data_IF_001909344551
#
_entry.id   IF_001909344551
#
_cell.length_a   1.000
_cell.length_b   1.000
_cell.length_c   1.000
_cell.angle_alpha   90.00
_cell.angle_beta   90.00
_cell.angle_gamma   90.00
#
_symmetry.space_group_name_H-M   'P 1'
#
loop_
_entity.id
_entity.type
_entity.pdbx_description
1 polymer ?
#
# COMPACT_ATOMS: atom_id res chain seq x y z
N UNK A 1 -21.32 9.63 17.96
CA UNK A 1 -21.60 9.47 17.66
C UNK A 1 -21.56 9.78 17.11
N UNK A 2 -21.31 10.11 17.33
CA UNK A 2 -20.95 9.93 16.87
C UNK A 2 -20.53 10.00 15.93
N UNK A 3 -19.82 10.37 15.80
CA UNK A 3 -19.35 10.29 14.55
C UNK A 3 -19.06 9.80 14.27
N UNK A 4 -19.03 9.47 14.01
CA UNK A 4 -18.77 8.45 13.21
C UNK A 4 -20.20 7.78 13.63
N UNK A 5 -21.09 7.79 13.48
CA UNK A 5 -21.47 7.43 13.30
C UNK A 5 -21.98 7.06 12.33
N UNK A 6 -22.65 7.24 13.02
CA UNK A 6 -22.42 6.52 12.01
C UNK A 6 -22.89 5.18 11.23
N UNK A 7 -23.79 5.29 10.22
CA UNK A 7 -24.11 3.90 10.15
C UNK A 7 -22.87 2.85 9.95
N UNK A 8 -22.09 3.49 9.39
CA UNK A 8 -20.39 2.50 8.94
C UNK A 8 -20.49 1.62 10.81
N UNK A 9 -20.59 1.98 11.65
CA UNK A 9 -20.99 1.52 12.54
C UNK A 9 -21.21 -0.02 12.48
N UNK A 10 -22.55 -0.20 12.10
CA UNK A 10 -23.48 -0.64 11.79
C UNK A 10 -22.82 -1.78 10.72
N UNK A 11 -22.27 -1.39 9.42
CA UNK A 11 -21.57 -2.33 8.73
C UNK A 11 -20.14 -2.42 9.04
N UNK A 12 -19.39 -2.22 10.21
CA UNK A 12 -18.01 -2.72 11.10
C UNK A 12 -18.86 -3.55 11.94
N UNK A 13 -19.86 -3.72 12.45
CA UNK A 13 -20.27 -4.99 13.17
C UNK A 13 -20.58 -6.45 12.24
N UNK A 14 -21.68 -5.84 11.30
CA UNK A 14 -21.45 -6.66 10.49
C UNK A 14 -20.49 -7.51 10.15
N UNK A 15 -19.37 -6.52 9.19
CA UNK A 15 -18.06 -7.94 9.14
C UNK A 15 -17.64 -8.02 9.99
N UNK A 16 -17.44 -7.61 11.16
CA UNK A 16 -17.11 -8.27 12.18
C UNK A 16 -17.39 -9.33 12.77
N UNK A 17 -18.88 -9.66 12.43
CA UNK A 17 -19.40 -10.81 13.27
C UNK A 17 -19.11 -12.01 11.55
N UNK A 18 -18.86 -11.48 10.74
CA UNK A 18 -18.39 -12.37 9.67
C UNK A 18 -17.34 -12.73 10.00
N UNK A 19 -16.46 -11.98 10.34
CA UNK A 19 -14.89 -12.61 11.26
C UNK A 19 -15.27 -12.83 12.45
N UNK A 20 -16.80 -13.60 12.86
CA UNK A 20 -16.48 -13.85 14.49
C UNK A 20 -15.27 -14.93 14.58
N UNK A 21 -14.88 -15.10 15.39
CA UNK A 21 -13.97 -16.00 16.08
C UNK A 21 -12.52 -15.97 15.45
N UNK A 22 -12.50 -14.82 14.16
CA UNK A 22 -11.09 -15.20 13.62
C UNK A 22 -10.43 -14.17 14.33
N UNK A 23 -9.14 -14.08 14.30
CA UNK A 23 -8.08 -13.08 14.84
C UNK A 23 -7.67 -11.96 14.09
N UNK A 24 -7.15 -11.02 14.63
CA UNK A 24 -7.02 -9.78 13.90
C UNK A 24 -5.97 -9.88 12.84
N UNK A 25 -5.07 -11.39 12.67
CA UNK A 25 -4.04 -12.09 12.00
C UNK A 25 -5.13 -12.38 10.82
N UNK A 26 -5.85 -12.86 11.34
CA UNK A 26 -6.91 -13.59 10.19
C UNK A 26 -7.58 -12.69 9.31
N UNK A 27 -7.97 -11.07 9.88
CA UNK A 27 -8.87 -10.65 9.29
C UNK A 27 -7.76 -9.41 8.49
N UNK A 28 -6.51 -9.75 8.60
CA UNK A 28 -5.67 -9.17 7.84
C UNK A 28 -5.47 -9.89 6.73
N UNK A 29 -5.12 -11.00 6.87
CA UNK A 29 -5.02 -12.06 5.58
C UNK A 29 -6.15 -11.59 4.97
N UNK A 30 -7.32 -11.52 5.51
CA UNK A 30 -8.48 -11.71 4.33
C UNK A 30 -8.32 -10.62 3.47
N UNK A 31 -8.06 -9.00 4.05
CA UNK A 31 -7.53 -8.02 3.98
C UNK A 31 -6.70 -7.74 2.78
N UNK A 32 -5.95 -8.77 2.88
CA UNK A 32 -4.58 -8.31 2.16
C UNK A 32 -4.56 -9.73 0.73
N UNK A 33 -5.64 -10.47 0.69
CA UNK A 33 -6.07 -11.15 -0.47
C UNK A 33 -6.24 -11.04 -1.56
N UNK A 34 -7.12 -9.78 -1.99
CA UNK A 34 -7.14 -9.25 -3.47
C UNK A 34 -6.15 -8.06 -3.77
N UNK A 35 -5.15 -7.67 -2.86
CA UNK A 35 -4.05 -6.80 -3.39
C UNK A 35 -3.10 -6.15 -1.86
N UNK A 36 -2.32 -6.16 -2.37
CA UNK A 36 -1.33 -5.64 -1.44
C UNK A 36 -1.81 -4.55 -1.03
N UNK A 37 -1.61 -4.37 0.45
CA UNK A 37 -2.03 -3.29 1.51
C UNK A 37 -0.67 -2.85 2.02
N UNK A 38 -0.63 -1.31 2.76
CA UNK A 38 0.69 -1.21 3.45
C UNK A 38 0.41 -0.93 4.88
N UNK A 39 1.00 -0.90 5.80
CA UNK A 39 1.05 -1.38 7.28
C UNK A 39 -0.04 -0.50 8.04
N UNK A 40 -0.10 1.25 7.10
CA UNK A 40 -0.81 1.48 7.70
C UNK A 40 -2.33 1.05 7.45
N UNK A 41 -2.72 0.95 5.89
CA UNK A 41 -3.98 0.63 5.56
C UNK A 41 -4.32 -0.78 6.75
N UNK A 42 -3.77 -1.67 6.78
CA UNK A 42 -3.60 -3.02 7.41
C UNK A 42 -4.57 -2.54 9.19
N UNK A 43 -3.64 -1.78 9.51
CA UNK A 43 -3.64 -0.82 11.29
C UNK A 43 -5.56 -0.15 10.94
N UNK A 44 -5.71 0.27 9.80
CA UNK A 44 -7.01 1.45 9.77
C UNK A 44 -7.85 0.16 9.99
N UNK A 45 -7.94 -0.96 8.96
CA UNK A 45 -8.76 -1.87 8.76
C UNK A 45 -9.19 -2.97 9.83
N UNK A 46 -8.10 -2.95 10.52
CA UNK A 46 -7.98 -3.74 12.02
C UNK A 46 -8.68 -2.60 13.25
N UNK A 47 -8.39 -1.46 13.02
CA UNK A 47 -8.68 -1.07 13.91
C UNK A 47 -10.50 -0.71 13.83
N UNK A 48 -10.93 -0.52 12.56
CA UNK A 48 -12.69 -0.50 11.87
C UNK A 48 -13.03 -1.58 12.19
N UNK A 49 -12.39 -3.12 12.35
CA UNK A 49 -13.06 -4.11 12.85
C UNK A 49 -12.97 -3.91 14.28
N UNK A 50 -12.97 -3.22 15.05
CA UNK A 50 -12.69 -3.21 16.92
C UNK A 50 -11.60 -3.72 17.94
N UNK A 51 -10.83 -4.16 16.73
CA UNK A 51 -9.63 -5.11 17.19
C UNK A 51 -8.65 -3.96 18.57
N UNK A 52 -8.49 -4.73 19.58
CA UNK A 52 -7.77 -3.56 19.92
C UNK A 52 -6.06 -3.35 19.87
N UNK A 53 -5.49 -2.26 20.26
CA UNK A 53 -4.51 -1.90 19.70
C UNK A 53 -3.20 -2.99 19.99
N UNK A 54 -3.29 -3.71 21.15
CA UNK A 54 -2.46 -4.71 21.03
C UNK A 54 -2.54 -6.02 20.35
N UNK A 55 -3.40 -6.26 19.64
CA UNK A 55 -4.41 -7.45 19.38
C UNK A 55 -3.83 -6.74 17.74
N UNK A 56 -3.76 -5.35 17.26
CA UNK A 56 -3.60 -4.78 15.86
C UNK A 56 -1.63 -5.09 16.03
N UNK A 57 -1.32 -4.68 17.00
CA UNK A 57 0.26 -4.42 16.45
C UNK A 57 1.05 -6.06 16.60
N UNK A 58 0.31 -7.00 17.64
CA UNK A 58 0.88 -8.23 17.38
C UNK A 58 0.76 -8.67 15.59
N UNK A 59 -0.45 -8.59 14.99
CA UNK A 59 -1.60 -9.20 14.04
C UNK A 59 -0.17 -8.90 13.20
N UNK A 60 0.35 -7.48 12.98
CA UNK A 60 1.42 -6.24 12.30
C UNK A 60 2.86 -7.31 11.87
N UNK A 61 3.41 -6.87 13.11
CA UNK A 61 4.70 -7.91 13.56
C UNK A 61 4.53 -9.11 12.96
N UNK A 62 3.80 -10.22 12.94
CA UNK A 62 3.55 -11.65 12.10
C UNK A 62 3.65 -11.39 11.24
N UNK A 63 2.74 -10.21 10.51
CA UNK A 63 2.43 -10.46 9.05
C UNK A 63 3.83 -9.75 8.13
N UNK A 64 4.90 -8.66 9.14
CA UNK A 64 5.79 -8.40 8.57
C UNK A 64 7.35 -9.65 8.51
N UNK A 65 7.04 -10.31 9.66
CA UNK A 65 7.37 -11.18 10.02
C UNK A 65 7.87 -12.54 8.59
N UNK A 66 6.48 -12.55 8.71
CA UNK A 66 6.25 -13.96 7.35
C UNK A 66 6.11 -12.95 5.95
N UNK A 67 6.88 -11.69 5.99
CA UNK A 67 7.20 -10.81 4.63
C UNK A 67 5.54 -10.99 3.66
N UNK A 68 4.45 -10.67 4.70
CA UNK A 68 2.99 -10.39 4.02
C UNK A 68 3.00 -8.62 3.65
N UNK A 69 3.69 -8.23 4.99
CA UNK A 69 3.83 -6.33 5.01
C UNK A 69 4.80 -6.02 4.97
N UNK A 70 5.42 -5.05 3.97
CA UNK A 70 6.39 -4.71 4.02
C UNK A 70 6.41 -3.33 2.93
N UNK A 71 6.42 -2.39 3.75
CA UNK A 71 6.24 -1.02 2.94
C UNK A 71 7.06 -0.75 2.01
N UNK A 72 8.37 -0.75 1.73
CA UNK A 72 9.55 -0.90 0.70
C UNK A 72 9.47 -1.73 -0.34
N UNK A 73 8.53 -2.92 -0.38
CA UNK A 73 8.49 -3.69 -1.48
C UNK A 73 7.16 -3.43 -2.09
N UNK A 74 5.96 -2.49 -1.17
CA UNK A 74 5.09 -1.68 -1.51
C UNK A 74 5.49 -1.30 -2.74
N UNK A 75 6.43 0.08 -2.07
CA UNK A 75 6.83 1.07 -2.58
C UNK A 75 7.24 0.70 -4.29
N UNK A 76 8.12 -0.06 -4.16
CA UNK A 76 8.80 -0.45 -5.48
C UNK A 76 7.45 -1.23 -6.39
N UNK A 77 7.07 -1.70 -5.52
CA UNK A 77 6.05 -2.67 -6.98
C UNK A 77 4.80 -0.91 -7.49
N UNK A 78 4.61 -0.61 -6.85
CA UNK A 78 3.65 0.37 -7.03
C UNK A 78 4.34 1.39 -8.03
N UNK A 79 5.19 1.72 -7.80
CA UNK A 79 6.33 2.51 -8.72
C UNK A 79 6.01 2.19 -10.51
N UNK A 80 6.70 1.20 -10.30
CA UNK A 80 6.89 -0.75 -11.09
C UNK A 80 5.76 -0.47 -12.35
N UNK A 81 4.83 -0.58 -11.26
CA UNK A 81 3.38 -0.81 -11.83
C UNK A 81 2.99 0.60 -12.64
N UNK A 82 3.37 1.22 -11.84
CA UNK A 82 2.56 2.82 -12.66
C UNK A 82 3.85 3.18 -13.86
N UNK A 83 4.92 3.20 -13.70
CA UNK A 83 5.36 3.48 -14.94
C UNK A 83 5.63 2.21 -15.79
N UNK A 84 5.01 1.15 -16.01
CA UNK A 84 4.64 0.17 -17.54
C UNK A 84 3.35 0.10 -17.54
N UNK A 85 2.13 1.51 -16.72
CA UNK A 85 1.32 1.97 -17.35
C UNK A 85 1.66 2.98 -18.25
N UNK A 86 2.07 4.25 -17.94
CA UNK A 86 2.15 5.19 -18.28
C UNK A 86 3.21 5.84 -17.50
N UNK A 87 4.07 7.09 -18.61
CA UNK A 87 5.12 8.15 -17.93
C UNK A 87 4.35 8.79 -16.68
N UNK A 88 5.00 9.09 -15.69
CA UNK A 88 4.41 9.17 -14.17
C UNK A 88 5.54 10.32 -13.88
N UNK A 89 5.49 11.38 -13.16
CA UNK A 89 6.01 12.05 -12.70
C UNK A 89 7.13 11.27 -11.36
N UNK A 90 7.87 11.73 -10.63
CA UNK A 90 8.18 11.22 -9.12
C UNK A 90 7.44 11.69 -8.46
N UNK A 91 7.06 13.15 -8.60
CA UNK A 91 6.14 14.43 -7.26
C UNK A 91 4.53 13.83 -7.60
N UNK A 92 4.50 13.28 -8.79
CA UNK A 92 2.99 12.26 -8.76
C UNK A 92 3.11 10.88 -7.97
N UNK A 93 4.32 10.15 -8.01
CA UNK A 93 4.34 8.77 -7.40
C UNK A 93 4.46 9.08 -6.32
N UNK A 94 4.76 9.95 -5.78
CA UNK A 94 4.96 10.36 -3.85
C UNK A 94 4.04 10.61 -3.51
N UNK A 95 3.35 11.68 -3.94
CA UNK A 95 1.80 11.47 -3.61
C UNK A 95 1.12 10.40 -3.86
N UNK A 96 1.12 9.69 -4.89
CA UNK A 96 0.25 8.64 -4.90
C UNK A 96 0.52 7.60 -3.26
N UNK A 97 1.79 7.68 -3.47
CA UNK A 97 2.20 6.69 -2.28
C UNK A 97 1.60 7.24 -0.79
N UNK A 98 1.96 8.66 -0.57
CA UNK A 98 1.42 9.03 0.38
C UNK A 98 0.14 8.78 0.93
N UNK A 99 -1.00 8.92 -0.25
CA UNK A 99 -2.22 8.63 -0.47
C UNK A 99 -2.46 7.20 0.54
N UNK A 100 -1.48 6.23 -0.09
CA UNK A 100 -1.21 4.90 0.62
C UNK A 100 -0.72 4.76 2.37
N UNK A 101 -0.47 5.92 2.50
CA UNK A 101 0.34 6.29 3.65
C UNK A 101 1.95 5.62 3.94
N UNK A 102 2.21 5.46 2.74
CA UNK A 102 3.56 5.07 3.10
C UNK A 102 4.40 6.58 3.46
N UNK A 103 5.52 6.24 4.67
CA UNK A 103 5.67 7.07 4.94
C UNK A 103 7.03 7.92 3.73
N UNK A 104 7.31 9.10 4.07
CA UNK A 104 8.56 9.98 3.11
C UNK A 104 9.57 9.34 3.07
N UNK A 105 10.33 8.57 3.92
CA UNK A 105 11.95 8.00 3.63
C UNK A 105 11.39 7.08 2.94
N UNK A 106 10.70 5.93 3.07
CA UNK A 106 10.22 5.07 1.89
C UNK A 106 10.25 5.48 0.70
N UNK A 107 9.15 6.38 0.58
CA UNK A 107 9.07 6.52 -0.36
C UNK A 107 10.41 7.46 -1.45
N UNK A 108 11.06 8.16 -0.90
CA UNK A 108 12.32 8.16 -0.86
C UNK A 108 12.77 7.49 -1.12
N UNK A 109 13.19 6.38 -0.75
CA UNK A 109 14.26 5.30 -1.10
C UNK A 109 13.75 4.51 -2.38
N UNK A 110 12.52 4.69 -2.53
CA UNK A 110 11.86 3.79 -3.54
C UNK A 110 11.85 4.66 -5.05
N UNK A 111 11.94 5.93 -4.54
CA UNK A 111 12.11 6.80 -5.64
C UNK A 111 13.31 6.89 -6.32
N UNK A 112 14.59 6.89 -5.66
CA UNK A 112 15.90 6.77 -5.81
C UNK A 112 16.24 5.70 -6.85
N UNK A 113 15.56 4.44 -6.62
CA UNK A 113 15.78 4.03 -7.63
C UNK A 113 15.29 3.78 -9.00
N UNK A 114 14.43 5.00 -9.55
CA UNK A 114 13.82 5.25 -10.50
C UNK A 114 14.57 6.87 -11.13
N UNK A 115 15.92 5.89 -12.48
CA UNK A 115 16.56 6.90 -13.23
C UNK A 115 16.05 8.42 -12.92
N UNK A 116 16.77 9.83 -13.12
CA UNK A 116 16.73 10.65 -13.78
C UNK A 116 16.20 10.52 -15.27
N UNK A 117 17.04 9.67 -15.84
CA UNK A 117 16.51 9.48 -17.33
C UNK A 117 15.06 8.82 -17.67
N UNK A 118 14.74 8.55 -17.01
CA UNK A 118 13.60 7.20 -16.96
C UNK A 118 12.08 8.48 -16.91
N UNK A 119 12.53 9.33 -15.81
CA UNK A 119 11.55 10.57 -15.53
C UNK A 119 12.10 11.44 -16.49
N UNK A 120 12.77 11.88 -17.14
CA UNK A 120 12.87 12.34 -18.57
C UNK A 120 11.51 12.09 -19.13
N UNK A 121 11.93 10.88 -19.40
CA UNK A 121 11.67 10.04 -20.63
C UNK A 121 10.59 10.04 -20.83
N UNK A 122 9.73 9.69 -19.27
CA UNK A 122 8.09 10.02 -18.98
C UNK A 122 7.48 11.37 -19.24
N UNK A 123 8.49 12.40 -18.68
CA UNK A 123 8.32 13.63 -18.77
C UNK A 123 8.14 14.20 -20.96
N UNK A 124 8.88 13.72 -21.15
CA UNK A 124 8.71 14.07 -22.63
C UNK A 124 7.77 13.19 -23.38
N UNK A 125 6.89 12.55 -22.75
CA UNK A 125 5.98 11.47 -23.16
C UNK A 125 6.35 10.99 -24.04
N UNK A 126 7.64 10.40 -24.76
CA UNK A 126 8.39 9.57 -25.78
C UNK A 126 8.08 7.95 -25.09
N UNK A 127 6.62 7.61 -25.09
CA UNK A 127 5.73 6.54 -24.75
C UNK A 127 7.20 4.86 -25.53
N UNK A 128 7.34 4.87 -26.63
CA UNK A 128 8.52 3.97 -26.52
C UNK A 128 10.24 3.93 -26.02
N UNK A 129 10.00 4.95 -25.96
CA UNK A 129 11.59 5.24 -25.72
C UNK A 129 11.59 4.87 -24.24
N UNK A 130 10.28 5.24 -23.59
CA UNK A 130 10.23 5.33 -22.01
C UNK A 130 9.87 3.27 -21.78
N UNK A 131 9.18 2.85 -22.76
CA UNK A 131 8.98 1.39 -22.39
C UNK A 131 10.25 1.01 -22.30
N UNK A 132 11.41 1.25 -23.47
CA UNK A 132 12.81 0.57 -23.62
C UNK A 132 13.91 0.95 -22.34
N UNK A 133 13.56 2.05 -21.57
CA UNK A 133 14.96 2.34 -20.84
C UNK A 133 14.02 1.11 -19.25
N UNK A 134 12.51 1.62 -19.40
CA UNK A 134 12.35 0.36 -18.30
C UNK A 134 12.32 -0.31 -18.39
N UNK A 135 12.54 -1.47 -19.27
CA UNK A 135 12.34 -2.81 -19.82
C UNK A 135 13.44 -3.17 -19.70
N UNK A 136 14.78 -1.70 -19.35
CA UNK A 136 16.51 -2.42 -19.14
C UNK A 136 16.44 -2.37 -17.87
N UNK A 137 15.64 -2.18 -16.86
CA UNK A 137 15.81 -1.75 -15.16
C UNK A 137 15.56 -3.72 -14.82
N UNK A 138 16.64 -3.52 -13.88
CA UNK A 138 16.05 -5.20 -13.45
C UNK A 138 15.35 -4.88 -12.62
N UNK A 139 14.37 -5.62 -12.55
CA UNK A 139 13.09 -6.12 -12.51
C UNK A 139 12.52 -7.42 -11.59
#
# INVERSE_FOLDING_TARGET
MQKKQRIPKNIKEQRTKKAKGASAYDEALYFLTPKARTVREVENRLDECNYSEGEIMAAIDRLRNNGLLNDEKFARDFIESRLNTKPVSRGKLRRQLREHFVENAVIDEALSAVSDETELSNAAAAGSKYFRQYSNLPL
#
